data_IF_659279234635
#
_entry.id   IF_659279234635
#
_cell.length_a   1.000
_cell.length_b   1.000
_cell.length_c   1.000
_cell.angle_alpha   90.00
_cell.angle_beta   90.00
_cell.angle_gamma   90.00
#
_symmetry.space_group_name_H-M   'P 1'
#
loop_
_entity.id
_entity.type
_entity.pdbx_description
1 polymer ?
#
# COMPACT_ATOMS: atom_id res chain seq x y z
N UNK A 1 13.56 20.51 25.54
CA UNK A 1 12.36 19.79 26.02
C UNK A 1 11.32 19.41 25.28
N UNK A 2 10.41 18.30 25.21
CA UNK A 2 9.54 17.58 24.52
C UNK A 2 8.43 18.52 24.90
N UNK A 3 8.22 19.22 22.88
CA UNK A 3 6.92 20.15 22.83
C UNK A 3 5.51 19.64 24.17
N UNK A 4 4.68 20.60 24.39
CA UNK A 4 3.21 19.67 24.84
C UNK A 4 2.41 19.65 23.93
N UNK A 5 1.37 18.85 24.14
CA UNK A 5 0.48 18.03 23.60
C UNK A 5 -0.22 19.04 23.06
N UNK A 6 -0.25 20.52 23.47
CA UNK A 6 -1.17 21.76 22.97
C UNK A 6 -0.62 22.34 21.74
N UNK A 7 0.69 22.17 21.82
CA UNK A 7 1.89 22.96 20.64
C UNK A 7 2.39 22.06 19.48
N UNK A 8 1.80 20.81 19.69
CA UNK A 8 1.79 19.67 18.60
C UNK A 8 0.59 19.58 18.32
N UNK A 9 -0.49 19.66 18.72
CA UNK A 9 -1.40 19.97 18.04
C UNK A 9 -1.82 21.17 17.20
N UNK A 10 -1.69 22.67 18.04
CA UNK A 10 -1.47 23.77 17.01
C UNK A 10 -0.45 23.79 15.92
N UNK A 11 0.64 23.14 16.22
CA UNK A 11 1.19 22.62 14.52
C UNK A 11 0.21 21.89 13.56
N UNK A 12 -0.14 20.19 14.49
CA UNK A 12 -0.94 19.88 13.19
C UNK A 12 -1.83 20.65 12.64
N UNK A 13 -2.89 21.40 13.31
CA UNK A 13 -3.98 22.48 12.38
C UNK A 13 -3.10 23.21 11.46
N UNK A 14 -1.86 23.85 12.23
CA UNK A 14 -1.70 24.65 11.13
C UNK A 14 -1.02 23.97 9.57
N UNK A 15 -0.40 23.13 9.71
CA UNK A 15 0.04 22.61 8.64
C UNK A 15 -0.92 21.76 7.59
N UNK A 16 -2.40 21.61 8.75
CA UNK A 16 -3.35 20.87 7.86
C UNK A 16 -4.20 22.26 7.23
N UNK A 17 -4.11 23.34 8.01
CA UNK A 17 -4.84 24.53 7.23
C UNK A 17 -4.03 25.04 6.10
N UNK A 18 -2.31 24.78 5.89
CA UNK A 18 -1.92 25.29 4.58
C UNK A 18 -2.38 24.19 3.55
N UNK A 19 -2.03 22.25 3.37
CA UNK A 19 -2.88 21.93 2.90
C UNK A 19 -4.29 21.95 2.30
N UNK A 20 -4.84 22.53 2.85
CA UNK A 20 -6.25 22.44 2.50
C UNK A 20 -6.34 23.60 1.33
N UNK A 21 -7.35 23.21 0.44
CA UNK A 21 -7.57 23.52 -0.83
C UNK A 21 -9.47 23.72 -0.90
N UNK A 22 -9.41 24.79 -1.60
CA UNK A 22 -11.15 24.92 -1.65
C UNK A 22 -11.64 23.50 -2.24
N UNK A 23 -12.66 23.09 -2.92
CA UNK A 23 -13.44 21.98 -3.46
C UNK A 23 -12.60 20.97 -3.14
N UNK A 24 -12.29 20.78 -1.63
CA UNK A 24 -11.88 19.38 -1.20
C UNK A 24 -13.23 18.27 -0.93
N UNK A 25 -12.57 16.89 -0.78
CA UNK A 25 -13.60 15.80 -0.98
C UNK A 25 -13.54 15.75 0.75
N UNK A 26 -14.56 15.71 1.45
CA UNK A 26 -14.45 15.41 3.44
C UNK A 26 -15.20 13.81 3.06
N UNK A 27 -14.87 13.16 3.82
CA UNK A 27 -15.51 11.73 4.19
C UNK A 27 -14.99 11.59 5.83
N UNK A 28 -15.98 10.77 5.94
CA UNK A 28 -15.98 10.81 7.79
C UNK A 28 -16.72 9.67 7.62
N UNK A 29 -16.00 8.63 8.96
CA UNK A 29 -16.42 7.39 9.00
C UNK A 29 -16.08 7.23 10.83
N UNK A 30 -17.62 6.96 10.97
CA UNK A 30 -17.62 6.84 12.44
C UNK A 30 -18.35 5.90 13.24
N UNK A 31 -17.43 4.98 14.06
CA UNK A 31 -18.53 4.15 14.92
C UNK A 31 -18.76 4.57 16.59
N UNK A 32 -19.57 4.71 16.95
CA UNK A 32 -19.96 4.94 18.02
C UNK A 32 -20.76 4.15 18.95
N UNK A 33 -20.78 3.72 20.42
CA UNK A 33 -21.75 3.36 21.30
C UNK A 33 -22.63 4.06 21.99
N UNK A 34 -23.54 3.47 22.35
CA UNK A 34 -24.80 4.23 22.97
C UNK A 34 -25.10 3.66 23.96
N UNK A 35 -24.80 4.59 24.82
CA UNK A 35 -25.36 4.00 26.77
C UNK A 35 -26.13 4.80 27.56
N UNK A 36 -26.52 4.41 28.45
CA UNK A 36 -27.49 5.44 29.06
C UNK A 36 -26.93 6.91 29.78
N UNK A 37 -25.96 6.79 29.49
CA UNK A 37 -24.70 8.36 29.82
C UNK A 37 -24.79 8.77 28.46
N UNK A 38 -25.24 8.74 27.20
CA UNK A 38 -25.28 9.13 25.56
C UNK A 38 -24.61 8.47 25.00
N UNK A 39 -24.29 9.21 23.76
CA UNK A 39 -23.24 8.63 22.72
C UNK A 39 -21.24 8.50 22.73
N UNK A 40 -20.58 7.87 22.74
CA UNK A 40 -19.63 8.14 22.55
C UNK A 40 -18.48 7.20 21.36
N UNK A 41 -17.53 8.03 20.53
CA UNK A 41 -17.16 7.72 19.72
C UNK A 41 -16.11 6.61 20.31
N UNK A 42 -16.16 5.50 19.03
CA UNK A 42 -15.46 4.09 20.09
C UNK A 42 -14.39 4.09 18.54
N UNK A 43 -14.38 4.33 17.59
CA UNK A 43 -13.70 4.54 16.76
C UNK A 43 -13.79 5.49 15.21
N UNK A 44 -13.35 6.47 14.27
CA UNK A 44 -13.38 7.52 13.51
C UNK A 44 -12.60 7.68 12.83
N UNK A 45 -12.69 8.65 11.69
CA UNK A 45 -11.71 8.78 10.64
C UNK A 45 -12.52 10.17 9.65
N UNK A 46 -11.68 11.19 9.83
CA UNK A 46 -12.10 12.39 9.21
C UNK A 46 -11.16 12.29 7.46
N UNK A 47 -11.43 12.28 6.71
CA UNK A 47 -10.30 12.55 5.50
C UNK A 47 -10.95 13.94 4.31
N UNK A 48 -9.65 14.32 4.61
CA UNK A 48 -10.15 15.69 3.52
C UNK A 48 -8.95 15.71 2.20
N UNK A 49 -9.48 15.05 1.30
CA UNK A 49 -8.99 14.74 0.03
C UNK A 49 -8.77 15.86 -0.76
N UNK A 50 -7.46 16.41 -1.34
CA UNK A 50 -7.72 17.71 -2.40
C UNK A 50 -8.80 17.16 -3.70
N UNK A 51 -8.97 18.01 -4.64
CA UNK A 51 -9.88 17.35 -5.30
C UNK A 51 -9.12 16.52 -6.69
N UNK A 52 -7.58 16.06 -6.69
CA UNK A 52 -7.21 15.25 -7.05
C UNK A 52 -6.96 13.45 -6.60
N UNK A 53 -7.15 13.55 -5.64
CA UNK A 53 -7.78 12.18 -5.41
C UNK A 53 -9.23 11.49 -5.83
N UNK A 54 -9.11 10.48 -6.61
CA UNK A 54 -9.80 9.45 -6.89
C UNK A 54 -10.44 8.59 -5.52
N UNK A 55 -10.96 9.00 -4.80
CA UNK A 55 -12.01 8.00 -3.18
C UNK A 55 -12.85 7.70 -4.12
N UNK A 56 -13.07 6.56 -3.98
CA UNK A 56 -14.46 5.81 -4.26
C UNK A 56 -15.29 6.61 -3.32
N UNK A 57 -16.75 7.12 -4.27
CA UNK A 57 -17.63 7.75 -3.47
C UNK A 57 -18.61 6.48 -2.78
N UNK A 58 -18.46 5.89 -1.91
CA UNK A 58 -19.10 4.97 -1.34
C UNK A 58 -20.59 5.95 -0.82
N UNK A 59 -21.61 5.44 -1.34
CA UNK A 59 -22.68 6.03 -0.62
C UNK A 59 -22.84 6.26 0.60
N UNK A 60 -23.44 7.69 1.22
CA UNK A 60 -23.79 7.59 2.64
C UNK A 60 -24.16 6.84 2.94
N UNK A 61 -23.93 6.19 4.46
CA UNK A 61 -24.67 5.54 5.19
C UNK A 61 -24.79 5.49 6.33
N UNK A 62 -26.04 5.18 7.14
CA UNK A 62 -26.35 5.57 8.78
C UNK A 62 -26.80 4.25 8.94
N UNK A 63 -26.33 3.57 9.92
CA UNK A 63 -26.62 1.84 11.30
C UNK A 63 -26.72 2.26 11.65
N UNK A 64 -28.06 2.14 12.57
CA UNK A 64 -28.08 2.16 14.18
C UNK A 64 -28.67 0.89 14.33
N UNK A 65 -28.18 0.27 15.36
CA UNK A 65 -28.42 -1.21 15.58
C UNK A 65 -28.13 -1.44 17.49
N UNK A 66 -28.89 -2.00 18.09
CA UNK A 66 -28.78 -1.77 19.45
C UNK A 66 -28.31 -0.68 20.02
N UNK A 67 -27.38 -0.84 20.59
CA UNK A 67 -25.88 0.22 21.61
C UNK A 67 -25.06 0.68 20.60
N UNK A 68 -25.17 0.61 19.16
CA UNK A 68 -24.42 0.92 18.07
C UNK A 68 -24.81 2.06 17.16
N UNK A 69 -23.90 3.52 16.84
CA UNK A 69 -24.05 3.61 15.61
C UNK A 69 -22.94 3.62 14.56
N UNK A 70 -23.22 3.66 13.49
CA UNK A 70 -21.93 3.79 12.22
C UNK A 70 -22.72 4.45 11.18
N UNK A 71 -21.51 5.40 10.64
CA UNK A 71 -21.84 6.30 9.88
C UNK A 71 -20.69 6.36 8.51
N UNK A 72 -20.76 6.58 7.79
CA UNK A 72 -20.09 7.15 6.11
C UNK A 72 -20.58 8.04 6.12
N UNK A 73 -20.28 9.25 5.56
CA UNK A 73 -20.44 10.79 5.00
C UNK A 73 -20.06 10.76 3.81
N UNK A 74 -19.82 11.09 2.76
CA UNK A 74 -19.31 11.94 1.44
C UNK A 74 -19.79 12.97 1.21
N UNK A 75 -18.80 13.85 1.32
CA UNK A 75 -18.81 15.45 0.92
C UNK A 75 -18.12 15.72 -0.53
N UNK A 76 -18.30 16.28 -1.10
CA UNK A 76 -17.29 17.01 -2.24
C UNK A 76 -17.79 18.15 -2.09
N UNK A 77 -16.75 19.33 -2.73
CA UNK A 77 -17.19 21.15 -2.73
C UNK A 77 -16.81 21.35 -1.36
N UNK A 78 -16.12 20.71 -0.49
CA UNK A 78 -15.76 21.41 0.97
C UNK A 78 -15.22 22.68 0.73
N UNK A 79 -15.26 23.69 1.40
CA UNK A 79 -14.17 25.27 1.36
C UNK A 79 -13.19 24.72 1.91
N UNK A 80 -12.32 25.62 2.15
CA UNK A 80 -11.15 25.26 2.88
C UNK A 80 -11.14 25.66 4.43
N UNK A 81 -12.08 27.09 4.37
CA UNK A 81 -12.80 27.44 5.92
C UNK A 81 -13.44 26.56 6.53
N UNK A 82 -14.28 25.71 6.15
CA UNK A 82 -15.49 24.29 6.16
C UNK A 82 -14.84 23.45 6.59
N UNK A 83 -13.69 23.00 5.70
CA UNK A 83 -12.80 22.02 6.31
C UNK A 83 -11.72 21.93 7.49
N UNK A 84 -11.25 23.23 7.89
CA UNK A 84 -10.71 23.90 8.46
C UNK A 84 -11.36 23.81 9.96
N UNK A 85 -12.59 23.69 10.14
CA UNK A 85 -13.73 23.83 10.84
C UNK A 85 -13.87 22.53 11.38
N UNK A 86 -13.84 21.46 10.30
CA UNK A 86 -13.76 19.66 10.74
C UNK A 86 -12.46 19.67 11.59
N UNK A 87 -11.17 20.01 10.54
CA UNK A 87 -10.19 19.85 11.48
C UNK A 87 -10.07 19.88 12.80
N UNK A 88 -10.55 21.54 12.98
CA UNK A 88 -10.96 21.81 14.46
C UNK A 88 -11.26 20.80 15.43
N UNK A 89 -12.69 20.59 14.86
CA UNK A 89 -13.39 20.04 15.55
C UNK A 89 -13.07 18.46 16.01
N UNK A 90 -12.51 17.82 15.24
CA UNK A 90 -11.89 16.65 15.09
C UNK A 90 -10.84 16.63 15.95
N UNK A 91 -9.56 17.70 16.57
CA UNK A 91 -8.20 17.97 17.36
C UNK A 91 -9.56 18.16 18.33
N UNK A 92 -10.74 18.86 18.49
CA UNK A 92 -11.31 18.95 19.87
C UNK A 92 -11.81 17.85 20.36
N UNK A 93 -11.87 16.76 19.78
CA UNK A 93 -12.42 15.32 19.55
C UNK A 93 -13.94 15.44 19.66
N UNK A 94 -14.44 15.96 18.41
CA UNK A 94 -15.90 16.23 18.02
C UNK A 94 -15.79 15.68 16.34
N UNK A 95 -16.89 15.26 15.81
CA UNK A 95 -17.35 15.22 14.45
C UNK A 95 -18.48 15.63 14.15
N UNK A 96 -18.42 16.17 13.47
CA UNK A 96 -20.71 16.86 12.93
C UNK A 96 -20.64 15.79 12.12
N UNK A 97 -22.28 15.35 12.45
CA UNK A 97 -22.36 13.96 11.55
C UNK A 97 -23.90 14.79 11.48
N UNK A 98 -24.32 15.15 9.86
CA UNK A 98 -25.55 15.16 9.57
C UNK A 98 -26.73 16.28 10.67
N UNK A 99 -27.15 15.16 11.61
CA UNK A 99 -28.21 16.20 12.54
C UNK A 99 -27.21 15.99 13.97
N UNK A 100 -26.29 15.29 14.28
CA UNK A 100 -25.85 15.34 15.18
C UNK A 100 -24.05 15.69 15.53
N UNK A 101 -23.99 15.96 16.76
CA UNK A 101 -22.10 15.98 17.18
C UNK A 101 -21.84 14.29 17.54
N UNK A 102 -21.02 13.60 17.52
CA UNK A 102 -20.28 12.75 17.60
C UNK A 102 -19.09 13.18 18.63
N UNK A 103 -18.76 12.77 19.92
CA UNK A 103 -17.70 13.15 20.69
C UNK A 103 -17.12 11.79 21.30
N UNK A 104 -15.63 12.22 21.51
CA UNK A 104 -14.99 11.54 22.48
C UNK A 104 -15.25 11.49 23.57
N UNK A 105 -14.93 10.85 24.46
CA UNK A 105 -15.30 10.47 25.94
C UNK A 105 -14.00 11.00 26.71
N UNK A 106 -13.92 12.50 27.17
CA UNK A 106 -12.75 13.19 27.75
C UNK A 106 -11.85 12.74 26.89
N UNK A 107 -11.77 14.13 25.86
CA UNK A 107 -10.81 13.85 25.02
C UNK A 107 -9.00 14.62 25.90
N UNK A 108 -8.84 14.06 26.34
CA UNK A 108 -7.50 14.63 27.28
C UNK A 108 -6.15 13.60 27.14
N UNK A 109 -6.58 12.36 26.48
CA UNK A 109 -5.39 11.36 26.28
C UNK A 109 -4.39 11.71 25.15
N UNK A 110 -3.77 12.69 25.36
CA UNK A 110 -2.81 13.18 24.33
C UNK A 110 -2.79 13.23 22.58
N UNK A 111 -2.06 13.42 21.95
CA UNK A 111 -2.20 13.39 20.17
C UNK A 111 -1.46 12.67 19.75
N UNK A 112 -1.68 11.22 19.15
CA UNK A 112 -0.62 10.53 18.58
C UNK A 112 -0.13 11.14 17.31
N UNK A 113 0.69 11.42 17.13
CA UNK A 113 1.36 11.53 15.40
C UNK A 113 1.95 10.69 15.12
N UNK A 114 1.15 9.76 14.24
CA UNK A 114 1.80 8.84 13.37
C UNK A 114 2.05 9.69 12.03
N UNK A 115 3.44 10.13 11.66
CA UNK A 115 4.11 10.31 10.62
C UNK A 115 4.36 9.04 9.71
N UNK A 116 3.56 8.89 8.46
CA UNK A 116 3.96 7.96 7.85
C UNK A 116 5.38 8.34 6.72
N UNK A 117 5.90 9.42 7.12
CA UNK A 117 7.03 10.00 6.37
C UNK A 117 8.23 9.21 6.86
N UNK A 118 8.54 9.35 8.06
CA UNK A 118 9.46 8.08 8.58
C UNK A 118 9.43 6.36 8.23
N UNK A 119 8.33 6.40 7.22
CA UNK A 119 8.03 4.66 6.57
C UNK A 119 8.77 5.41 5.15
N UNK A 120 10.29 4.68 5.30
CA UNK A 120 11.06 5.31 4.18
C UNK A 120 10.73 4.27 2.78
N UNK A 121 9.96 3.25 2.29
CA UNK A 121 9.18 2.70 2.04
C UNK A 121 7.75 2.78 1.60
N UNK A 122 7.42 3.82 2.08
CA UNK A 122 5.99 4.96 1.30
C UNK A 122 6.21 5.60 0.39
N UNK A 123 5.61 5.72 -0.41
CA UNK A 123 5.75 6.89 -1.96
C UNK A 123 5.09 7.77 -1.91
N UNK A 124 3.89 7.80 -0.78
CA UNK A 124 3.18 9.09 -0.61
C UNK A 124 2.57 8.83 1.00
N UNK A 125 2.51 10.30 1.26
CA UNK A 125 2.58 10.17 2.75
C UNK A 125 1.52 11.66 3.20
N UNK A 126 0.30 11.08 3.50
CA UNK A 126 -0.46 12.59 3.83
C UNK A 126 -0.22 12.69 5.41
N UNK A 127 -0.88 14.15 5.52
CA UNK A 127 -0.92 14.96 6.79
C UNK A 127 -1.68 13.85 7.95
N UNK A 128 -1.16 12.93 8.70
CA UNK A 128 -2.03 12.01 9.22
C UNK A 128 -1.70 12.24 10.90
N UNK A 129 -2.56 12.10 11.64
CA UNK A 129 -2.64 12.42 13.38
C UNK A 129 -3.66 11.76 13.97
N UNK A 130 -3.49 11.39 15.02
CA UNK A 130 -4.84 10.14 15.75
C UNK A 130 -4.88 11.14 16.76
N UNK A 131 -6.19 11.66 17.44
CA UNK A 131 -6.63 12.69 18.70
C UNK A 131 -7.27 10.92 19.45
N UNK A 132 -6.77 11.15 20.81
CA UNK A 132 -7.10 9.87 21.33
C UNK A 132 -8.01 10.30 22.36
N UNK A 133 -8.96 9.30 23.01
CA UNK A 133 -10.24 9.70 24.14
C UNK A 133 -9.64 8.60 25.24
N UNK A 134 -10.89 8.51 25.97
CA UNK A 134 -10.66 7.06 26.73
C UNK A 134 -10.95 6.15 26.40
N UNK A 135 -10.46 4.68 26.69
CA UNK A 135 -11.61 3.27 26.95
C UNK A 135 -12.34 3.55 27.07
N UNK A 136 -13.21 3.02 26.69
CA UNK A 136 -14.97 2.91 26.68
C UNK A 136 -15.30 1.80 27.40
N UNK A 137 -16.07 1.87 28.25
CA UNK A 137 -15.98 0.38 28.93
C UNK A 137 -16.43 -0.58 28.26
N UNK A 138 -16.15 -1.78 28.31
CA UNK A 138 -16.12 -3.09 27.42
C UNK A 138 -17.72 -3.04 27.44
N UNK A 139 -18.60 -4.09 26.35
CA UNK A 139 -19.69 -4.77 26.12
C UNK A 139 -19.67 -5.70 27.43
N UNK A 140 -20.67 -6.47 28.14
CA UNK A 140 -20.68 -7.66 28.40
C UNK A 140 -20.69 -8.67 27.63
N UNK A 141 -20.65 -9.67 27.57
CA UNK A 141 -20.59 -11.27 26.78
C UNK A 141 -22.14 -11.00 25.81
N UNK A 142 -22.88 -11.07 26.68
CA UNK A 142 -24.26 -11.15 26.73
C UNK A 142 -24.84 -9.58 25.49
N UNK A 143 -24.30 -7.84 25.90
CA UNK A 143 -24.44 -7.27 25.06
C UNK A 143 -23.74 -7.60 23.81
N UNK A 144 -22.06 -8.09 23.60
CA UNK A 144 -21.76 -7.96 22.65
C UNK A 144 -22.48 -9.17 21.73
N UNK A 145 -22.81 -10.01 22.26
CA UNK A 145 -23.83 -11.46 21.54
C UNK A 145 -25.07 -10.52 20.62
N UNK A 146 -25.73 -9.81 21.66
CA UNK A 146 -27.18 -9.35 21.05
C UNK A 146 -26.35 -8.37 20.07
N UNK A 147 -25.57 -7.48 19.83
CA UNK A 147 -25.05 -6.49 19.14
C UNK A 147 -24.70 -7.30 17.57
N UNK A 148 -23.85 -8.54 17.87
CA UNK A 148 -23.32 -8.96 16.70
C UNK A 148 -24.60 -10.00 15.53
N UNK A 149 -25.54 -10.20 16.85
CA UNK A 149 -27.05 -10.99 16.10
C UNK A 149 -27.72 -9.77 15.60
N UNK A 150 -27.85 -8.79 16.13
CA UNK A 150 -28.54 -7.75 15.35
C UNK A 150 -27.80 -7.30 14.54
N UNK A 151 -26.55 -7.12 13.89
CA UNK A 151 -25.80 -6.75 12.86
C UNK A 151 -26.24 -8.10 11.59
N UNK A 152 -26.52 -9.23 12.29
CA UNK A 152 -26.10 -10.74 10.95
C UNK A 152 -27.90 -10.19 10.54
N UNK A 153 -28.45 -10.01 11.63
CA UNK A 153 -30.48 -10.23 11.20
C UNK A 153 -30.62 -8.61 10.18
N UNK A 154 -29.82 -7.10 10.19
CA UNK A 154 -29.91 -6.29 9.59
C UNK A 154 -30.19 -6.68 7.96
N UNK A 155 -30.35 -5.26 7.24
CA UNK A 155 -30.73 -5.41 6.29
C UNK A 155 -29.88 -5.68 5.55
N UNK A 156 -28.37 -4.42 5.63
CA UNK A 156 -26.69 -4.87 5.11
C UNK A 156 -26.31 -5.60 6.15
N UNK A 157 -26.41 -7.13 6.16
CA UNK A 157 -25.75 -8.12 6.88
C UNK A 157 -24.28 -7.62 7.48
N UNK A 158 -23.95 -7.52 8.72
CA UNK A 158 -22.51 -7.74 8.67
C UNK A 158 -22.58 -9.07 10.23
N UNK A 159 -21.26 -9.53 9.97
CA UNK A 159 -21.03 -10.90 10.98
C UNK A 159 -21.00 -10.39 12.09
N UNK A 160 -20.37 -9.42 12.26
CA UNK A 160 -20.47 -8.38 13.84
C UNK A 160 -19.51 -7.33 13.77
N UNK A 161 -19.06 -6.45 14.69
CA UNK A 161 -18.55 -5.10 14.81
C UNK A 161 -17.31 -5.18 14.36
N UNK A 162 -16.82 -6.12 14.20
CA UNK A 162 -15.08 -6.44 13.40
C UNK A 162 -15.31 -6.33 11.89
N UNK A 163 -16.51 -7.27 11.25
CA UNK A 163 -16.51 -6.66 9.96
C UNK A 163 -17.38 -5.57 9.47
N UNK A 164 -17.88 -4.86 10.75
CA UNK A 164 -18.55 -3.69 10.12
C UNK A 164 -17.07 -2.63 10.33
N UNK A 165 -16.75 -2.83 11.23
CA UNK A 165 -15.53 -1.88 11.20
C UNK A 165 -14.16 -1.85 9.85
N UNK A 166 -14.16 -3.32 9.80
CA UNK A 166 -13.30 -3.51 8.72
C UNK A 166 -13.63 -2.50 7.59
N UNK A 167 -15.45 -3.25 6.69
CA UNK A 167 -15.49 -2.58 6.20
C UNK A 167 -15.78 -1.03 6.17
N UNK A 168 -15.70 -0.26 7.21
CA UNK A 168 -15.54 1.03 7.08
C UNK A 168 -14.13 1.49 7.05
N UNK A 169 -13.05 0.87 6.92
CA UNK A 169 -11.86 0.69 7.28
C UNK A 169 -11.59 1.65 8.00
N UNK A 170 -11.82 1.00 9.65
CA UNK A 170 -11.92 1.41 10.80
C UNK A 170 -10.82 0.67 11.66
N UNK A 171 -10.10 0.95 12.86
CA UNK A 171 -9.43 -0.16 13.50
C UNK A 171 -10.17 -0.75 14.92
N UNK A 172 -11.73 -0.16 14.53
CA UNK A 172 -12.36 -1.06 15.54
C UNK A 172 -11.73 -1.98 16.35
N UNK A 173 -11.19 -2.29 17.30
CA UNK A 173 -11.33 -3.53 18.40
C UNK A 173 -12.35 -3.76 19.03
N UNK A 174 -13.31 -4.61 18.49
CA UNK A 174 -14.30 -5.22 19.29
C UNK A 174 -14.54 -6.00 20.67
N UNK A 175 -12.97 -6.06 20.98
CA UNK A 175 -12.43 -6.38 22.28
C UNK A 175 -12.69 -5.11 23.64
N UNK A 176 -12.72 -3.67 23.04
CA UNK A 176 -12.39 -2.34 23.97
C UNK A 176 -10.74 -2.48 24.32
N UNK A 177 -9.69 -3.10 23.64
CA UNK A 177 -8.82 -2.68 24.04
C UNK A 177 -7.81 -1.37 23.79
N UNK A 178 -8.56 -1.34 22.48
CA UNK A 178 -7.77 -0.21 22.43
C UNK A 178 -8.36 1.19 22.65
N UNK A 179 -7.96 2.38 22.58
CA UNK A 179 -8.48 3.90 23.01
C UNK A 179 -8.73 3.99 21.75
N UNK A 180 -10.29 4.72 22.53
CA UNK A 180 -11.14 5.43 21.46
C UNK A 180 -10.18 6.61 20.93
N UNK A 181 -10.65 7.27 19.17
CA UNK A 181 -9.99 8.24 18.79
C UNK A 181 -11.07 8.17 17.51
N UNK A 182 -10.21 9.74 16.84
CA UNK A 182 -10.12 10.40 16.08
C UNK A 182 -8.96 10.53 14.75
N UNK A 183 -9.39 9.86 13.74
CA UNK A 183 -8.10 9.65 12.59
C UNK A 183 -8.04 10.59 11.40
N UNK A 184 -7.39 12.28 11.79
CA UNK A 184 -7.61 12.97 10.66
C UNK A 184 -6.37 12.82 9.70
N UNK A 185 -6.90 13.11 8.44
CA UNK A 185 -6.07 12.81 7.14
C UNK A 185 -5.74 13.63 6.50
N UNK A 186 -5.46 14.26 5.77
CA UNK A 186 -5.37 15.46 4.88
C UNK A 186 -4.25 15.24 3.81
N UNK A 187 -4.59 15.53 2.87
CA UNK A 187 -4.20 15.87 1.49
C UNK A 187 -3.35 17.06 1.19
N UNK A 188 -2.33 16.80 0.39
CA UNK A 188 -1.80 17.75 0.47
C UNK A 188 -2.54 18.91 -1.48
N UNK A 189 -2.66 20.06 -1.53
CA UNK A 189 -3.55 20.49 -2.86
C UNK A 189 -2.37 20.41 -3.88
N UNK A 190 -1.49 19.55 -4.12
CA UNK A 190 -0.76 19.11 -5.01
C UNK A 190 -0.70 17.37 -5.45
N UNK A 191 -0.47 17.27 -6.47
CA UNK A 191 -0.51 15.88 -7.01
C UNK A 191 0.72 16.00 -8.15
N UNK A 192 1.60 14.90 -8.05
CA UNK A 192 2.54 14.53 -9.16
C UNK A 192 1.46 13.49 -10.41
N UNK A 193 1.17 13.69 -11.59
CA UNK A 193 0.29 13.09 -12.57
C UNK A 193 1.59 11.79 -12.84
N UNK A 194 1.34 11.21 -12.07
CA UNK A 194 2.01 9.90 -12.52
C UNK A 194 1.76 8.79 -13.70
N UNK A 195 1.54 9.61 -14.54
CA UNK A 195 0.85 9.08 -15.94
C UNK A 195 1.91 9.71 -17.14
N UNK A 196 2.45 11.03 -16.46
CA UNK A 196 2.92 11.71 -17.09
C UNK A 196 4.20 11.42 -17.07
N UNK A 197 4.78 11.27 -15.64
CA UNK A 197 6.54 11.44 -15.15
C UNK A 197 6.76 10.26 -15.54
N UNK A 198 7.73 10.44 -16.24
CA UNK A 198 8.69 9.12 -16.72
C UNK A 198 10.39 9.92 -17.01
N UNK A 199 11.44 8.59 -16.69
CA UNK A 199 12.68 9.43 -17.01
C UNK A 199 12.91 8.03 -18.15
N UNK A 200 13.29 8.76 -19.45
CA UNK A 200 13.93 8.27 -20.56
C UNK A 200 14.73 9.37 -21.56
N UNK A 201 15.73 8.78 -22.46
CA UNK A 201 16.38 9.27 -23.64
C UNK A 201 17.35 10.02 -22.90
N UNK A 202 17.25 10.00 -21.68
CA UNK A 202 18.48 10.70 -20.88
C UNK A 202 17.51 12.23 -19.85
N UNK A 203 16.37 12.39 -19.97
CA UNK A 203 15.43 13.13 -19.44
C UNK A 203 14.61 12.86 -18.52
N UNK A 204 14.29 13.73 -17.65
CA UNK A 204 13.23 13.57 -16.56
C UNK A 204 12.06 14.38 -16.94
N UNK A 205 10.70 13.93 -17.34
CA UNK A 205 10.05 14.57 -17.33
C UNK A 205 9.34 14.58 -15.97
N UNK A 206 8.95 15.99 -15.73
CA UNK A 206 7.67 15.90 -14.16
C UNK A 206 6.42 17.03 -14.89
N UNK A 207 5.70 15.84 -14.39
CA UNK A 207 4.35 16.81 -14.32
C UNK A 207 3.44 17.15 -13.26
N UNK A 208 2.67 18.01 -12.57
CA UNK A 208 2.58 18.15 -11.40
C UNK A 208 0.81 18.95 -11.30
N UNK A 209 0.28 18.95 -10.71
CA UNK A 209 -1.22 19.59 -10.88
C UNK A 209 -1.50 20.11 -9.43
N UNK A 210 -1.27 21.65 -8.92
CA UNK A 210 -1.99 22.14 -7.86
C UNK A 210 -2.96 22.63 -7.79
N UNK A 211 -3.99 22.97 -6.93
CA UNK A 211 -5.27 22.82 -6.86
C UNK A 211 -5.48 24.51 -6.38
N UNK A 212 -6.65 24.99 -7.48
CA UNK A 212 -7.13 26.14 -7.38
C UNK A 212 -6.96 27.15 -6.41
N UNK A 213 -5.94 28.29 -6.55
CA UNK A 213 -5.55 29.35 -5.11
C UNK A 213 -4.79 28.76 -4.25
N UNK A 214 -4.13 27.45 -4.60
CA UNK A 214 -2.93 26.92 -3.77
C UNK A 214 -1.81 27.69 -4.32
N UNK A 215 -0.84 28.58 -3.43
CA UNK A 215 0.61 29.26 -3.47
C UNK A 215 1.57 28.18 -4.16
N UNK A 216 1.73 28.35 -5.31
CA UNK A 216 3.34 28.14 -5.84
C UNK A 216 4.71 28.07 -4.97
N UNK A 217 4.61 29.14 -4.32
CA UNK A 217 5.88 29.17 -3.44
C UNK A 217 6.17 28.30 -2.23
N UNK A 218 5.00 27.38 -1.88
CA UNK A 218 5.20 27.02 -0.63
C UNK A 218 5.21 25.28 -1.29
N UNK A 219 5.36 25.59 -2.77
CA UNK A 219 5.94 24.00 -3.47
C UNK A 219 6.90 24.16 -3.29
N UNK A 220 7.30 22.79 -3.00
CA UNK A 220 9.17 22.08 -3.64
C UNK A 220 8.78 21.04 -4.37
N UNK A 221 9.93 20.66 -5.07
CA UNK A 221 10.46 19.28 -5.99
C UNK A 221 11.61 19.58 -5.53
N UNK A 222 11.94 18.68 -5.34
CA UNK A 222 13.60 17.61 -5.23
C UNK A 222 13.76 16.67 -6.21
N UNK A 223 15.18 16.80 -6.78
CA UNK A 223 15.20 15.74 -7.58
C UNK A 223 16.78 15.38 -6.88
N UNK A 224 16.72 13.62 -7.42
CA UNK A 224 18.20 13.26 -6.56
C UNK A 224 18.03 12.39 -7.97
N UNK A 225 19.43 12.13 -8.19
CA UNK A 225 19.92 11.46 -9.65
C UNK A 225 20.73 10.47 -8.97
N UNK A 226 20.91 9.11 -9.59
CA UNK A 226 21.35 7.94 -9.66
C UNK A 226 23.19 8.35 -9.74
N UNK A 227 23.41 9.55 -10.72
CA UNK A 227 24.57 9.41 -11.08
C UNK A 227 24.62 11.03 -11.63
N UNK A 228 26.07 11.57 -11.27
CA UNK A 228 26.48 13.21 -11.44
C UNK A 228 27.18 13.98 -10.45
N UNK A 229 27.79 14.82 -10.32
CA UNK A 229 28.88 15.26 -8.99
C UNK A 229 26.91 15.70 -8.37
N UNK A 230 27.37 15.88 -7.09
CA UNK A 230 26.83 16.56 -5.93
C UNK A 230 25.93 17.27 -6.34
N UNK A 231 25.94 18.33 -7.03
CA UNK A 231 25.63 19.85 -6.75
C UNK A 231 24.54 19.56 -8.41
N UNK A 232 24.97 18.84 -9.30
CA UNK A 232 24.32 18.40 -10.75
C UNK A 232 23.28 17.13 -10.28
N UNK A 233 23.61 16.59 -9.20
CA UNK A 233 22.68 15.13 -9.45
C UNK A 233 21.53 15.08 -8.27
N UNK A 234 21.28 16.53 -7.57
CA UNK A 234 20.67 17.25 -6.32
C UNK A 234 20.19 18.44 -6.52
N UNK A 235 18.99 19.21 -6.95
CA UNK A 235 18.55 19.54 -7.20
C UNK A 235 17.01 20.62 -6.63
N UNK A 236 16.38 21.74 -6.62
CA UNK A 236 15.34 22.17 -6.24
C UNK A 236 14.70 22.26 -7.92
N UNK A 237 13.59 21.95 -8.11
CA UNK A 237 13.51 22.39 -9.69
C UNK A 237 11.71 22.96 -9.46
N UNK A 238 10.99 23.28 -8.49
CA UNK A 238 9.78 23.85 -8.24
C UNK A 238 9.71 25.19 -9.21
N UNK A 239 10.80 26.08 -9.15
CA UNK A 239 11.29 27.08 -9.69
C UNK A 239 11.23 27.29 -10.82
N UNK A 240 11.58 26.28 -11.57
CA UNK A 240 12.08 25.99 -13.00
C UNK A 240 10.33 25.28 -13.89
N UNK A 241 9.78 25.06 -13.47
CA UNK A 241 8.57 24.66 -13.91
C UNK A 241 7.56 25.54 -14.52
N UNK A 242 7.10 25.02 -16.00
CA UNK A 242 6.65 26.42 -16.37
C UNK A 242 4.76 25.63 -16.12
N UNK A 243 4.07 26.88 -15.68
CA UNK A 243 2.86 26.26 -15.18
C UNK A 243 1.68 27.03 -16.12
N UNK A 244 0.90 26.36 -16.43
CA UNK A 244 -0.19 26.90 -17.58
C UNK A 244 -1.87 26.39 -16.67
N UNK A 245 -2.51 27.78 -16.78
CA UNK A 245 -3.51 27.79 -16.10
C UNK A 245 -4.93 27.20 -16.81
N UNK A 246 -5.76 26.52 -15.95
CA UNK A 246 -6.69 25.35 -16.95
C UNK A 246 -7.91 26.08 -16.40
N UNK A 247 -8.97 25.98 -16.91
CA UNK A 247 -10.19 26.34 -17.03
C UNK A 247 -11.04 26.25 -15.35
N UNK A 248 -10.53 25.30 -14.99
CA UNK A 248 -11.04 25.02 -13.37
C UNK A 248 -10.16 25.75 -12.54
N UNK A 249 -9.30 26.69 -13.05
CA UNK A 249 -8.30 27.44 -12.31
C UNK A 249 -7.23 26.64 -11.30
N UNK A 250 -7.05 25.64 -11.79
CA UNK A 250 -6.06 24.76 -11.35
C UNK A 250 -4.79 25.24 -12.22
N UNK A 251 -3.61 24.84 -11.79
CA UNK A 251 -2.20 25.02 -12.48
C UNK A 251 -1.84 23.50 -12.74
N UNK A 252 -1.44 23.55 -13.96
CA UNK A 252 -0.70 22.36 -14.69
C UNK A 252 0.87 22.58 -15.39
N UNK A 253 1.94 22.05 -13.92
CA UNK A 253 3.38 22.65 -14.29
C UNK A 253 3.99 21.58 -14.92
N UNK A 254 4.92 21.59 -16.15
CA UNK A 254 5.97 20.67 -16.63
C UNK A 254 7.18 21.08 -16.76
N UNK A 255 8.25 20.69 -16.04
CA UNK A 255 9.57 20.75 -16.50
C UNK A 255 10.16 19.53 -16.98
N UNK A 256 11.23 19.66 -17.87
CA UNK A 256 12.12 18.42 -18.10
C UNK A 256 13.76 18.76 -17.56
N UNK A 257 14.33 17.58 -17.05
CA UNK A 257 15.36 17.66 -16.56
C UNK A 257 16.69 16.48 -17.30
N UNK A 258 17.57 17.52 -17.85
CA UNK A 258 18.71 16.96 -18.50
C UNK A 258 19.21 15.97 -17.31
N UNK A 259 19.14 14.81 -17.46
CA UNK A 259 19.69 13.82 -16.56
C UNK A 259 20.95 12.81 -16.85
N UNK A 260 21.83 13.30 -18.09
CA UNK A 260 23.00 12.80 -18.53
C UNK A 260 23.10 10.99 -18.57
N UNK A 261 23.94 10.64 -18.01
CA UNK A 261 23.76 8.80 -17.90
C UNK A 261 23.04 8.53 -16.80
N UNK A 262 22.09 8.91 -15.86
CA UNK A 262 21.18 8.89 -14.70
C UNK A 262 20.13 7.73 -14.98
N UNK A 263 20.53 6.49 -14.44
CA UNK A 263 19.67 5.30 -14.75
C UNK A 263 17.83 5.86 -14.05
N UNK A 264 18.01 6.69 -12.97
CA UNK A 264 16.95 6.97 -12.10
C UNK A 264 17.41 8.47 -11.64
N UNK A 265 16.47 8.61 -10.99
CA UNK A 265 15.72 9.96 -10.75
C UNK A 265 14.66 9.47 -9.26
N UNK A 266 14.95 10.02 -7.93
CA UNK A 266 14.35 10.20 -7.01
C UNK A 266 13.56 11.66 -7.39
N UNK A 267 12.32 11.91 -6.57
CA UNK A 267 11.96 13.16 -6.75
C UNK A 267 10.73 12.71 -5.93
N UNK A 268 11.23 14.09 -4.99
CA UNK A 268 10.45 14.49 -3.59
C UNK A 268 9.86 15.34 -3.56
N UNK A 269 8.19 15.73 -3.59
CA UNK A 269 7.50 16.20 -3.56
C UNK A 269 7.40 17.07 -1.83
N UNK A 270 7.15 18.10 -1.80
CA UNK A 270 6.45 18.69 -0.35
C UNK A 270 5.79 20.00 -1.31
N UNK A 271 5.09 20.33 0.28
CA UNK A 271 3.85 21.62 0.22
C UNK A 271 3.82 22.18 1.53
N UNK A 272 4.08 23.74 1.80
CA UNK A 272 4.42 23.80 2.85
C UNK A 272 4.99 23.40 4.33
N UNK A 273 6.71 23.16 3.55
CA UNK A 273 7.81 22.94 4.38
C UNK A 273 7.14 21.03 4.25
N UNK A 274 6.76 20.30 4.26
CA UNK A 274 6.09 18.85 4.83
C UNK A 274 6.35 18.45 3.22
N UNK A 275 7.28 17.38 2.70
CA UNK A 275 7.38 16.11 1.57
C UNK A 275 5.97 15.34 1.90
N UNK A 276 5.22 15.05 1.40
CA UNK A 276 4.51 14.12 1.00
C UNK A 276 4.42 13.00 -0.26
N UNK A 277 5.30 13.18 -1.21
CA UNK A 277 5.69 12.24 -2.17
C UNK A 277 7.35 11.49 -2.19
N UNK A 278 7.78 10.69 -2.52
CA UNK A 278 8.98 10.28 -2.26
C UNK A 278 8.81 9.21 -3.78
N UNK A 279 8.92 9.26 -5.00
CA UNK A 279 9.31 8.87 -5.76
C UNK A 279 9.79 8.08 -6.61
N UNK A 280 10.10 7.05 -7.17
CA UNK A 280 11.63 6.93 -7.98
C UNK A 280 11.12 6.83 -9.45
N UNK A 281 11.61 7.31 -10.19
CA UNK A 281 11.66 7.20 -11.94
C UNK A 281 12.81 6.72 -12.86
N UNK A 282 12.70 5.59 -13.44
CA UNK A 282 13.62 4.41 -13.73
C UNK A 282 13.79 4.66 -15.38
N UNK A 283 15.16 4.98 -15.73
CA UNK A 283 15.52 4.72 -17.64
C UNK A 283 15.68 2.96 -17.46
N UNK A 284 14.45 2.70 -17.77
CA UNK A 284 14.31 1.13 -18.35
C UNK A 284 15.95 0.74 -19.55
N UNK A 285 15.99 1.73 -20.57
CA UNK A 285 17.05 1.64 -21.47
C UNK A 285 18.50 1.56 -20.44
N UNK A 286 18.30 2.20 -19.37
CA UNK A 286 19.75 2.66 -19.18
C UNK A 286 20.15 1.34 -17.70
N UNK A 287 19.01 0.27 -17.63
CA UNK A 287 19.38 -0.96 -16.93
C UNK A 287 20.61 -1.29 -16.37
N UNK A 288 21.67 -1.05 -15.26
CA UNK A 288 22.10 -2.20 -15.15
C UNK A 288 22.42 -3.30 -15.05
N UNK A 289 21.12 -3.87 -14.90
CA UNK A 289 21.07 -5.48 -15.19
C UNK A 289 21.38 -6.14 -16.47
N UNK A 290 22.26 -6.61 -16.81
CA UNK A 290 22.27 -7.12 -17.83
C UNK A 290 21.22 -8.44 -18.19
N UNK A 291 20.58 -8.85 -17.28
CA UNK A 291 19.57 -10.01 -17.63
C UNK A 291 18.47 -9.30 -18.10
N UNK A 292 17.75 -8.54 -17.53
CA UNK A 292 17.31 -7.36 -18.26
C UNK A 292 17.34 -6.94 -19.48
N UNK A 293 18.70 -6.40 -19.61
CA UNK A 293 18.71 -5.78 -20.97
C UNK A 293 18.53 -6.78 -21.97
N UNK A 294 18.91 -8.34 -21.48
CA UNK A 294 19.01 -9.41 -22.44
C UNK A 294 17.70 -9.59 -22.54
N UNK A 295 16.69 -9.72 -21.71
CA UNK A 295 15.67 -10.13 -21.87
C UNK A 295 14.65 -8.86 -22.86
N UNK A 296 14.85 -7.84 -22.08
CA UNK A 296 14.11 -6.35 -23.29
C UNK A 296 14.63 -6.35 -24.35
N UNK A 297 15.31 -6.66 -25.23
CA UNK A 297 15.69 -6.62 -26.25
C UNK A 297 15.00 -7.39 -27.13
N UNK A 298 14.39 -8.55 -26.29
CA UNK A 298 13.15 -9.61 -27.13
C UNK A 298 12.31 -9.35 -27.06
N UNK A 299 12.00 -8.60 -25.53
CA UNK A 299 10.61 -7.94 -25.24
C UNK A 299 10.81 -7.05 -24.44
N UNK A 300 10.53 -5.70 -25.61
CA UNK A 300 10.36 -4.84 -25.33
C UNK A 300 9.40 -3.75 -23.72
N UNK A 301 9.75 -3.19 -23.13
CA UNK A 301 9.27 -2.86 -21.65
C UNK A 301 8.70 -4.39 -21.10
N UNK A 302 9.13 -5.22 -21.33
CA UNK A 302 8.90 -6.30 -21.06
C UNK A 302 7.25 -6.85 -21.26
N UNK A 303 7.05 -6.48 -22.19
CA UNK A 303 5.43 -6.46 -22.78
C UNK A 303 4.65 -7.51 -22.06
N UNK A 304 5.28 -8.99 -23.20
CA UNK A 304 4.61 -10.11 -22.98
C UNK A 304 5.12 -10.86 -21.87
N UNK A 305 5.99 -10.95 -21.02
CA UNK A 305 6.16 -11.15 -19.84
C UNK A 305 4.87 -10.60 -18.78
N UNK A 306 5.12 -9.79 -18.75
CA UNK A 306 3.65 -8.75 -17.80
C UNK A 306 2.94 -9.36 -18.57
N UNK A 307 2.11 -9.47 -19.39
CA UNK A 307 0.80 -10.15 -19.81
C UNK A 307 0.88 -11.29 -19.55
N UNK A 308 2.02 -12.43 -19.54
CA UNK A 308 1.47 -13.70 -19.50
C UNK A 308 1.62 -13.92 -17.66
N UNK A 309 2.76 -12.60 -16.84
CA UNK A 309 2.20 -12.99 -15.17
C UNK A 309 1.04 -12.20 -14.98
N UNK A 310 0.51 -11.16 -15.32
CA UNK A 310 -0.24 -10.31 -14.99
C UNK A 310 -1.93 -10.52 -15.40
N UNK A 311 -1.91 -10.97 -16.67
CA UNK A 311 -3.31 -10.54 -16.91
C UNK A 311 -4.63 -11.18 -16.46
N UNK A 312 -5.36 -10.80 -16.66
CA UNK A 312 -6.75 -10.94 -15.71
C UNK A 312 -7.43 -12.76 -16.14
N UNK A 313 -7.87 -13.06 -14.89
CA UNK A 313 -8.54 -13.99 -14.49
C UNK A 313 -9.42 -14.97 -15.38
N UNK A 314 -10.07 -14.06 -16.64
CA UNK A 314 -11.01 -14.18 -17.33
C UNK A 314 -10.98 -14.88 -18.64
N UNK A 315 -9.41 -15.15 -18.91
CA UNK A 315 -9.10 -15.71 -20.04
C UNK A 315 -8.91 -17.28 -19.44
N UNK A 316 -9.64 -18.40 -20.44
CA UNK A 316 -9.73 -19.87 -20.11
C UNK A 316 -8.96 -20.67 -19.93
N UNK A 317 -8.77 -21.27 -18.61
CA UNK A 317 -8.32 -22.57 -18.06
C UNK A 317 -7.88 -23.58 -19.70
N UNK A 318 -6.52 -22.81 -20.40
CA UNK A 318 -6.46 -24.07 -21.17
C UNK A 318 -4.93 -24.50 -20.50
N UNK A 319 -4.10 -25.87 -21.28
CA UNK A 319 -3.01 -26.34 -20.18
C UNK A 319 -1.62 -25.95 -21.07
N UNK A 320 -2.06 -25.00 -22.29
CA UNK A 320 -1.13 -23.97 -22.82
C UNK A 320 -0.82 -22.56 -21.99
N UNK A 321 -1.63 -22.15 -21.55
CA UNK A 321 -1.63 -20.46 -20.71
C UNK A 321 -0.86 -21.40 -19.62
N UNK A 322 -1.00 -22.27 -18.73
CA UNK A 322 -0.19 -22.79 -16.75
C UNK A 322 1.44 -22.79 -17.81
N UNK A 323 1.62 -23.42 -18.82
CA UNK A 323 3.24 -24.24 -19.22
C UNK A 323 3.40 -22.30 -19.90
N UNK A 324 2.40 -21.26 -20.19
CA UNK A 324 3.36 -19.94 -20.27
C UNK A 324 3.36 -19.64 -18.75
N UNK A 325 2.38 -19.95 -18.55
CA UNK A 325 2.78 -18.86 -16.91
C UNK A 325 4.02 -19.07 -16.07
N UNK A 326 4.05 -20.54 -16.19
CA UNK A 326 5.39 -20.99 -15.84
C UNK A 326 6.99 -20.26 -16.66
N UNK A 327 6.90 -20.23 -17.71
CA UNK A 327 7.97 -20.09 -18.20
C UNK A 327 8.04 -18.13 -17.89
N UNK A 328 7.02 -17.69 -17.84
CA UNK A 328 6.82 -16.41 -17.12
C UNK A 328 7.34 -16.18 -16.32
N UNK A 329 7.41 -17.28 -15.21
CA UNK A 329 7.92 -17.21 -13.79
C UNK A 329 9.12 -17.54 -13.92
N UNK A 330 9.54 -18.49 -14.68
CA UNK A 330 11.27 -18.45 -14.74
C UNK A 330 11.87 -17.58 -15.08
N UNK A 331 11.36 -16.44 -16.38
CA UNK A 331 12.06 -15.38 -16.75
C UNK A 331 12.07 -14.37 -15.70
N UNK A 332 11.06 -13.80 -14.73
CA UNK A 332 10.97 -13.02 -13.92
C UNK A 332 12.33 -14.08 -12.66
N UNK A 333 12.22 -15.04 -12.05
CA UNK A 333 13.11 -15.66 -11.55
C UNK A 333 14.99 -15.34 -11.88
N UNK A 334 15.08 -15.77 -13.35
CA UNK A 334 16.20 -15.07 -14.46
C UNK A 334 16.89 -13.70 -13.74
N UNK A 335 15.41 -12.81 -14.28
CA UNK A 335 15.54 -11.15 -13.79
C UNK A 335 15.97 -10.65 -12.29
N UNK A 336 15.75 -11.54 -11.42
CA UNK A 336 15.63 -11.56 -9.79
C UNK A 336 17.18 -11.86 -9.27
N UNK A 337 18.14 -12.49 -10.82
CA UNK A 337 18.98 -13.12 -10.35
C UNK A 337 19.52 -14.76 -10.24
N UNK A 338 18.57 -15.63 -10.42
CA UNK A 338 18.09 -16.79 -10.12
C UNK A 338 18.80 -17.43 -11.50
N UNK A 339 19.45 -18.58 -11.47
CA UNK A 339 19.69 -19.29 -12.16
C UNK A 339 18.47 -20.75 -12.44
N UNK A 340 17.62 -20.72 -13.26
CA UNK A 340 16.17 -21.15 -13.83
C UNK A 340 16.85 -22.54 -14.74
N UNK A 341 15.90 -23.52 -14.53
CA UNK A 341 16.02 -24.61 -15.34
C UNK A 341 14.34 -25.27 -15.27
N UNK A 342 13.74 -25.20 -16.61
CA UNK A 342 12.31 -25.92 -16.73
C UNK A 342 12.32 -27.44 -17.09
N UNK A 343 12.55 -28.40 -16.20
CA UNK A 343 12.84 -29.46 -16.13
C UNK A 343 11.19 -29.87 -17.57
N UNK A 344 12.49 -31.51 -17.83
CA UNK A 344 11.90 -31.81 -19.46
C UNK A 344 11.40 -32.93 -18.59
N UNK A 345 10.87 -33.88 -18.15
CA UNK A 345 10.16 -34.55 -17.31
C UNK A 345 9.28 -34.42 -16.64
N UNK A 346 7.78 -35.33 -17.38
CA UNK A 346 6.91 -35.41 -17.00
C UNK A 346 6.50 -35.93 -15.14
N UNK A 347 5.90 -35.06 -14.67
CA UNK A 347 5.87 -34.93 -13.19
C UNK A 347 7.31 -34.11 -12.27
N UNK A 348 7.78 -33.91 -12.97
CA UNK A 348 8.65 -32.98 -12.05
C UNK A 348 8.15 -31.89 -11.52
N UNK A 349 8.94 -31.01 -10.46
CA UNK A 349 8.30 -29.55 -10.80
C UNK A 349 8.19 -28.38 -11.85
N UNK A 350 7.36 -27.68 -11.68
CA UNK A 350 7.04 -26.52 -12.74
C UNK A 350 8.53 -25.85 -13.18
N UNK A 351 9.38 -25.19 -12.03
CA UNK A 351 10.74 -25.18 -12.39
C UNK A 351 11.83 -25.44 -10.90
N UNK A 352 12.90 -25.40 -10.97
CA UNK A 352 14.25 -25.67 -9.94
C UNK A 352 14.80 -24.20 -10.48
N UNK A 353 15.36 -23.47 -9.23
CA UNK A 353 15.83 -22.43 -9.70
C UNK A 353 17.19 -22.32 -8.38
N UNK A 354 18.46 -22.02 -8.72
CA UNK A 354 19.70 -21.25 -7.66
C UNK A 354 20.06 -20.27 -7.67
N UNK A 355 20.21 -19.91 -6.78
CA UNK A 355 20.78 -18.41 -5.82
C UNK A 355 22.49 -18.58 -6.03
N UNK A 356 23.10 -17.35 -6.39
CA UNK A 356 24.48 -17.47 -6.23
C UNK A 356 25.06 -18.40 -5.31
N UNK A 357 24.95 -17.79 -3.83
CA UNK A 357 25.31 -18.56 -3.18
C UNK A 357 25.11 -20.35 -2.88
N UNK A 358 24.80 -20.88 -3.80
CA UNK A 358 24.47 -21.81 -3.98
C UNK A 358 23.01 -22.70 -3.09
N UNK A 359 21.48 -21.80 -2.66
CA UNK A 359 20.50 -22.26 -2.62
C UNK A 359 19.80 -22.62 -3.59
N UNK A 360 18.94 -23.87 -3.46
CA UNK A 360 18.35 -24.80 -4.50
C UNK A 360 16.35 -24.21 -4.25
N UNK A 361 15.93 -23.90 -5.09
CA UNK A 361 14.66 -23.78 -5.07
C UNK A 361 13.70 -24.92 -6.11
N UNK A 362 13.01 -25.41 -5.13
CA UNK A 362 11.98 -25.90 -5.85
C UNK A 362 10.33 -25.25 -6.34
N UNK A 363 10.22 -24.88 -7.26
CA UNK A 363 8.92 -23.95 -7.48
C UNK A 363 7.88 -24.52 -8.14
N UNK A 364 6.79 -24.41 -7.28
CA UNK A 364 5.26 -25.12 -8.14
C UNK A 364 4.78 -23.37 -8.57
N UNK A 365 3.76 -23.86 -9.82
CA UNK A 365 2.97 -22.66 -10.17
C UNK A 365 1.71 -22.68 -10.46
N UNK A 366 0.44 -22.02 -9.97
CA UNK A 366 -0.38 -22.27 -9.89
C UNK A 366 -1.71 -21.00 -10.60
N UNK A 367 -2.34 -20.97 -11.14
CA UNK A 367 -3.47 -19.79 -11.44
C UNK A 367 -4.33 -20.05 -10.93
N UNK A 368 -5.38 -21.00 -9.80
CA UNK A 368 -6.54 -21.45 -9.33
C UNK A 368 -6.01 -21.64 -7.83
N UNK A 369 -7.59 -21.03 -6.97
CA UNK A 369 -6.91 -21.97 -5.68
C UNK A 369 -7.61 -22.97 -6.17
N UNK A 370 -8.21 -23.78 -7.08
CA UNK A 370 -9.00 -25.00 -6.86
C UNK A 370 -7.53 -25.90 -6.65
N UNK A 371 -6.50 -25.63 -7.53
CA UNK A 371 -5.32 -26.41 -7.19
C UNK A 371 -4.27 -26.39 -6.16
N UNK A 372 -4.52 -25.73 -5.62
CA UNK A 372 -3.62 -24.82 -4.40
C UNK A 372 -3.15 -26.19 -3.83
N UNK A 373 -3.97 -26.51 -2.91
CA UNK A 373 -3.78 -27.84 -1.93
C UNK A 373 -3.05 -29.04 -2.59
N UNK A 374 -3.27 -29.48 -3.56
CA UNK A 374 -2.98 -30.34 -4.51
C UNK A 374 -1.48 -30.01 -4.87
N UNK A 375 -0.86 -28.71 -5.46
CA UNK A 375 0.25 -28.12 -5.93
C UNK A 375 1.30 -27.93 -4.32
N UNK A 376 0.83 -27.43 -3.57
CA UNK A 376 1.03 -27.54 -2.07
C UNK A 376 2.19 -28.79 -1.83
N UNK A 377 0.79 -29.75 -1.73
CA UNK A 377 1.51 -31.30 -1.44
C UNK A 377 2.76 -31.90 -2.38
N UNK A 378 2.40 -31.53 -2.97
CA UNK A 378 3.58 -31.68 -4.16
C UNK A 378 4.62 -31.71 -4.19
N UNK A 379 4.75 -30.28 -4.01
CA UNK A 379 5.91 -29.11 -3.68
C UNK A 379 6.76 -29.60 -2.26
N UNK A 380 5.73 -29.87 -1.34
CA UNK A 380 6.29 -30.50 0.15
C UNK A 380 7.16 -31.83 -0.12
N UNK A 381 6.66 -32.72 -0.90
CA UNK A 381 7.30 -33.90 -1.27
C UNK A 381 8.82 -34.08 -1.75
N UNK A 382 8.15 -32.81 -2.87
CA UNK A 382 9.49 -32.78 -4.38
C UNK A 382 10.56 -32.22 -3.25
N UNK A 383 10.56 -31.02 -2.38
CA UNK A 383 11.23 -30.59 -1.66
C UNK A 383 11.85 -31.74 -0.62
N UNK A 384 11.25 -32.98 0.16
CA UNK A 384 11.59 -33.33 0.75
C UNK A 384 12.43 -34.62 -0.06
N UNK A 385 11.80 -34.94 -1.60
CA UNK A 385 12.34 -36.19 -1.86
C UNK A 385 14.40 -35.19 -2.26
N UNK A 386 13.84 -33.82 -2.63
CA UNK A 386 15.12 -33.20 -3.19
C UNK A 386 16.20 -33.11 -1.75
N UNK A 387 15.80 -32.74 -0.72
CA UNK A 387 16.66 -32.58 0.99
C UNK A 387 17.77 -33.85 0.65
N UNK A 388 16.16 -34.90 0.82
CA UNK A 388 16.95 -36.52 0.81
C UNK A 388 18.08 -36.52 0.13
N UNK A 389 18.06 -36.71 -1.07
CA UNK A 389 19.11 -36.76 -2.04
C UNK A 389 20.39 -35.97 -1.62
N UNK A 390 19.93 -34.76 -1.07
CA UNK A 390 21.02 -34.10 -0.95
C UNK A 390 22.05 -34.53 0.16
N UNK A 391 21.17 -35.00 1.47
CA UNK A 391 21.56 -35.44 2.32
C UNK A 391 22.28 -37.24 1.99
N UNK A 392 22.22 -38.09 1.22
CA UNK A 392 22.66 -39.14 0.81
C UNK A 392 23.93 -38.90 -0.30
N UNK A 393 23.77 -37.59 -0.90
CA UNK A 393 25.74 -37.34 -1.85
C UNK A 393 26.21 -36.08 -1.02
N UNK A 394 25.70 -36.10 0.86
CA UNK A 394 26.09 -35.43 1.63
C UNK A 394 26.19 -33.83 1.40
N UNK A 395 25.53 -33.07 0.75
CA UNK A 395 25.64 -31.91 -0.10
C UNK A 395 24.79 -31.27 1.00
N UNK A 396 25.57 -30.26 1.45
CA UNK A 396 24.97 -29.03 2.69
C UNK A 396 24.10 -27.98 2.25
N UNK A 397 23.73 -28.18 0.58
CA UNK A 397 22.97 -26.77 0.04
C UNK A 397 21.26 -26.98 0.73
N UNK A 398 20.98 -25.73 1.48
CA UNK A 398 19.54 -25.50 1.33
C UNK A 398 18.65 -25.92 0.32
N UNK A 399 17.34 -26.63 0.41
CA UNK A 399 16.22 -26.41 -0.54
C UNK A 399 15.15 -25.54 0.03
N UNK A 400 14.75 -24.83 -0.58
CA UNK A 400 13.50 -23.79 -0.40
C UNK A 400 12.26 -24.30 -1.03
N UNK A 401 11.10 -24.58 -0.70
CA UNK A 401 10.17 -24.70 -1.63
C UNK A 401 9.29 -23.58 -1.75
N UNK A 402 8.89 -22.68 -3.11
CA UNK A 402 7.85 -21.54 -3.42
C UNK A 402 6.79 -21.94 -4.32
N UNK A 403 6.14 -21.29 -3.79
CA UNK A 403 4.11 -21.08 -4.47
C UNK A 403 4.28 -20.12 -5.10
N UNK A 404 3.92 -20.18 -6.06
CA UNK A 404 3.84 -19.12 -7.23
C UNK A 404 2.28 -18.78 -7.36
N UNK A 405 1.54 -18.06 -6.93
CA UNK A 405 0.31 -17.81 -7.58
C UNK A 405 -0.48 -16.78 -8.43
N UNK A 406 -0.85 -16.36 -9.26
CA UNK A 406 -1.23 -15.18 -10.33
C UNK A 406 -2.10 -14.92 -9.40
N UNK A 407 -3.09 -15.38 -8.54
CA UNK A 407 -3.78 -14.68 -7.63
C UNK A 407 -3.55 -13.48 -6.31
N UNK A 408 -4.50 -12.81 -6.25
CA UNK A 408 -4.24 -11.69 -5.54
C UNK A 408 -4.02 -12.27 -3.88
N UNK A 409 -3.36 -11.97 -3.02
CA UNK A 409 -3.17 -12.68 -1.59
C UNK A 409 -4.46 -12.73 -0.43
N UNK A 410 -5.48 -11.35 -0.68
CA UNK A 410 -6.80 -11.63 -0.19
C UNK A 410 -7.55 -13.17 -0.51
N UNK A 411 -7.34 -13.73 -1.70
CA UNK A 411 -8.04 -14.61 -2.08
C UNK A 411 -7.29 -16.17 -1.61
N UNK A 412 -6.14 -16.01 -0.75
CA UNK A 412 -5.43 -17.11 -0.43
C UNK A 412 -5.19 -16.73 0.87
N UNK A 413 -5.54 -15.76 1.28
CA UNK A 413 -5.69 -15.64 3.29
C UNK A 413 -5.77 -17.03 4.02
N UNK A 414 -6.43 -17.56 3.94
CA UNK A 414 -7.19 -18.84 4.72
C UNK A 414 -6.87 -19.91 4.49
N UNK A 415 -5.14 -19.98 3.54
CA UNK A 415 -4.35 -20.75 3.72
C UNK A 415 -3.02 -20.79 3.67
N UNK A 416 -2.44 -19.83 4.02
CA UNK A 416 -1.29 -18.85 4.77
C UNK A 416 -0.78 -19.90 5.95
N UNK A 417 -1.48 -20.57 6.85
CA UNK A 417 -1.06 -21.62 7.85
C UNK A 417 -0.59 -22.66 7.34
N UNK A 418 -1.26 -23.62 6.22
CA UNK A 418 -0.70 -24.57 5.94
C UNK A 418 1.03 -24.41 5.23
N UNK A 419 0.99 -23.23 4.64
CA UNK A 419 2.54 -22.83 3.53
C UNK A 419 3.25 -22.60 4.90
N UNK A 420 2.68 -22.23 6.17
CA UNK A 420 4.15 -21.94 7.00
C UNK A 420 4.76 -22.95 8.20
N UNK A 421 3.29 -23.80 8.22
CA UNK A 421 3.68 -25.41 8.59
C UNK A 421 4.45 -26.11 7.59
N UNK A 422 4.31 -25.98 6.55
CA UNK A 422 5.21 -26.74 5.62
C UNK A 422 7.16 -26.28 5.11
N UNK A 423 6.80 -24.61 5.66
CA UNK A 423 8.31 -24.04 5.29
C UNK A 423 8.44 -23.27 3.91
N UNK A 424 7.02 -22.65 3.40
CA UNK A 424 7.05 -22.92 1.65
C UNK A 424 6.40 -21.34 1.87
N UNK A 425 7.31 -20.87 0.93
CA UNK A 425 7.28 -19.60 0.55
C UNK A 425 6.16 -19.42 -0.27
N UNK A 426 5.58 -17.99 -0.34
CA UNK A 426 4.45 -17.72 -1.28
C UNK A 426 4.91 -16.45 -2.25
N UNK A 427 4.62 -16.50 -3.25
CA UNK A 427 4.79 -15.57 -4.47
C UNK A 427 3.21 -14.90 -5.36
N UNK A 428 2.31 -14.26 -4.32
CA UNK A 428 1.31 -13.78 -4.99
C UNK A 428 1.45 -13.17 -6.64
N UNK A 429 -0.10 -12.73 -6.56
CA UNK A 429 0.41 -11.65 -7.90
C UNK A 429 0.82 -9.92 -7.54
N UNK A 430 0.60 -9.80 -5.84
CA UNK A 430 1.44 -8.55 -5.70
C UNK A 430 2.73 -8.70 -6.04
N UNK A 431 3.22 -9.89 -5.50
CA UNK A 431 4.73 -10.53 -5.13
C UNK A 431 5.33 -10.46 -6.87
N UNK A 432 4.25 -10.58 -7.71
CA UNK A 432 4.76 -10.58 -9.12
C UNK A 432 4.97 -8.93 -9.64
N UNK A 433 4.12 -8.23 -9.22
CA UNK A 433 4.13 -6.87 -9.88
C UNK A 433 4.88 -6.27 -9.42
N UNK A 434 5.48 -6.51 -8.17
CA UNK A 434 6.70 -5.82 -7.18
C UNK A 434 7.96 -6.65 -8.09
N UNK A 435 8.13 -7.77 -8.65
CA UNK A 435 9.05 -8.22 -9.09
C UNK A 435 9.30 -7.49 -10.66
N UNK A 436 8.26 -7.51 -11.60
CA UNK A 436 8.30 -6.56 -12.37
C UNK A 436 8.82 -5.48 -12.45
N UNK A 437 8.45 -4.64 -11.52
CA UNK A 437 7.99 -3.12 -11.44
C UNK A 437 9.79 -2.76 -11.11
N UNK A 438 10.59 -3.92 -10.39
CA UNK A 438 12.43 -3.62 -10.48
C UNK A 438 13.21 -4.17 -11.39
N UNK A 439 12.66 -5.14 -11.73
CA UNK A 439 13.14 -5.94 -12.52
C UNK A 439 14.74 -5.31 -13.65
N UNK A 440 14.63 -4.27 -13.46
CA UNK A 440 15.68 -3.32 -14.55
C UNK A 440 16.40 -2.91 -13.08
N UNK A 441 16.83 -3.15 -12.02
CA UNK A 441 17.46 -3.36 -11.38
C UNK A 441 18.34 -4.57 -11.11
N UNK A 442 19.73 -4.56 -10.53
CA UNK A 442 20.45 -5.23 -10.21
C UNK A 442 19.97 -6.26 -9.13
N UNK A 443 19.62 -7.03 -8.88
CA UNK A 443 19.13 -8.05 -7.51
C UNK A 443 19.99 -9.05 -7.16
N UNK A 444 19.91 -9.06 -6.04
CA UNK A 444 20.84 -10.13 -5.26
C UNK A 444 19.91 -10.76 -4.54
N UNK A 445 19.79 -11.96 -5.39
CA UNK A 445 18.85 -13.23 -5.47
C UNK A 445 18.55 -13.98 -4.06
N UNK A 446 20.11 -13.72 -3.27
CA UNK A 446 20.00 -14.24 -1.74
C UNK A 446 19.61 -12.98 -0.57
N UNK A 447 19.86 -12.18 -0.72
CA UNK A 447 19.25 -10.93 -0.09
C UNK A 447 18.04 -10.84 -0.18
N UNK A 448 17.08 -10.99 -1.06
CA UNK A 448 15.80 -11.34 -1.54
C UNK A 448 15.19 -12.45 -1.12
N UNK A 449 15.96 -13.57 -1.12
CA UNK A 449 15.72 -15.13 -0.22
C UNK A 449 15.63 -14.68 1.00
N UNK A 450 16.22 -14.14 1.97
CA UNK A 450 16.93 -14.06 3.31
C UNK A 450 15.27 -12.97 4.27
N UNK A 451 15.12 -12.02 3.19
CA UNK A 451 14.56 -11.24 3.26
C UNK A 451 12.41 -12.05 3.52
N UNK A 452 12.70 -12.62 2.55
CA UNK A 452 11.17 -13.92 1.86
C UNK A 452 11.29 -14.72 3.59
N UNK A 453 11.90 -15.60 3.60
CA UNK A 453 11.64 -16.54 4.80
C UNK A 453 12.21 -15.77 6.13
N UNK A 454 12.57 -14.55 6.26
CA UNK A 454 12.20 -14.01 7.47
C UNK A 454 10.87 -13.73 7.93
N UNK A 455 10.42 -12.74 6.46
CA UNK A 455 8.68 -12.47 6.49
C UNK A 455 7.93 -13.70 7.03
N UNK A 456 8.36 -15.51 6.62
CA UNK A 456 7.52 -15.97 6.71
C UNK A 456 7.75 -16.86 8.02
N UNK A 457 9.14 -16.37 8.87
CA UNK A 457 9.71 -16.67 10.52
C UNK A 457 8.63 -15.72 11.26
N UNK A 458 8.49 -14.37 10.92
CA UNK A 458 8.26 -13.09 11.82
C UNK A 458 6.77 -13.77 12.48
N UNK A 459 6.12 -14.47 11.52
CA UNK A 459 4.41 -14.81 11.74
C UNK A 459 4.42 -15.73 12.84
N UNK A 460 5.62 -16.32 12.94
CA UNK A 460 5.50 -17.90 13.86
C UNK A 460 5.58 -17.30 15.73
N UNK A 461 6.04 -15.65 15.40
CA UNK A 461 6.83 -15.59 17.19
C UNK A 461 5.87 -14.26 17.44
N UNK A 462 4.38 -14.63 17.56
CA UNK A 462 2.85 -13.87 17.66
C UNK A 462 1.98 -15.03 18.06
#
# INVERSE_FOLDING_TARGET
MPASAQEVLLECISHAAAWLSDDSHCEIRCVEYISAHGSAIQDASLTLASPFVNLVTENDVQLTVASLHATLLSTSGVGKEDALLLVKSACAGTLQLNNRVAALKSPDAGVDIYSESLNRDRWLCPLRFRISGERLQYLSELEAIRLDDSLRFNQTPFDGVGELSQWLQLKAAVDGTSPSGITVTVWPPVELIFSECFLNNSKLHLKARVAAKASLPQLSIAVRLTSGSLHNARMQVADGMIWEVQDSGQLIGSIEIPTDSAVGAQVLVGYAGRTFVRQWFWDPSKSPNPRYRTLNQFDPDLKSLKQLLLSSVEARDSSNEAREFEKAVGCIAYLLGLSTALPLQNNAPDLVSSTPRGRHLVVECTLSISDFSKKLGKLVDRCNALKKSFAEAKLTAEVIGVLVCRLPRDQIALREAELQQHQILLATRESLEFAVDRAWQVHDADALLDAAVASTSTNMAL
#
